data_IF_832020907447
#
_entry.id   IF_832020907447
#
_cell.length_a   1.000
_cell.length_b   1.000
_cell.length_c   1.000
_cell.angle_alpha   90.00
_cell.angle_beta   90.00
_cell.angle_gamma   90.00
#
_symmetry.space_group_name_H-M   'P 1'
#
loop_
_entity.id
_entity.type
_entity.pdbx_description
1 polymer ?
#
# COMPACT_ATOMS: atom_id res chain seq x y z
N UNK A 1 38.69 2.58 -31.22
CA UNK A 1 37.65 2.00 -31.32
C UNK A 1 36.78 1.39 -29.72
N UNK A 2 37.82 1.77 -28.77
CA UNK A 2 37.38 1.32 -27.92
C UNK A 2 36.16 2.50 -27.32
N UNK A 3 37.08 3.52 -27.33
CA UNK A 3 35.84 4.92 -26.63
C UNK A 3 34.76 5.05 -27.41
N UNK A 4 34.37 4.35 -27.91
CA UNK A 4 33.05 4.36 -29.34
C UNK A 4 32.11 3.29 -28.44
N UNK A 5 32.91 2.08 -27.83
CA UNK A 5 32.07 0.86 -27.00
C UNK A 5 32.11 1.41 -26.67
N UNK A 6 32.42 1.96 -25.18
CA UNK A 6 32.56 2.53 -24.00
C UNK A 6 31.52 3.33 -23.61
N UNK A 7 30.92 4.67 -24.93
CA UNK A 7 30.28 5.24 -24.45
C UNK A 7 28.86 4.48 -24.69
N UNK A 8 28.44 3.64 -25.76
CA UNK A 8 27.49 3.08 -25.98
C UNK A 8 26.81 2.11 -24.86
N UNK A 9 27.93 1.51 -24.37
CA UNK A 9 28.13 0.67 -22.99
C UNK A 9 27.24 1.24 -21.78
N UNK A 10 28.11 2.81 -21.49
CA UNK A 10 27.28 3.62 -20.82
C UNK A 10 25.85 3.85 -20.80
N UNK A 11 25.88 4.84 -22.13
CA UNK A 11 24.10 4.64 -22.93
C UNK A 11 23.09 3.69 -22.60
N UNK A 12 23.58 2.50 -22.57
CA UNK A 12 22.75 0.82 -22.41
C UNK A 12 22.65 1.39 -20.85
N UNK A 13 23.26 1.29 -20.29
CA UNK A 13 22.79 1.15 -18.62
C UNK A 13 21.58 1.95 -18.23
N UNK A 14 21.82 3.32 -19.11
CA UNK A 14 20.65 4.03 -18.82
C UNK A 14 18.58 3.84 -19.15
N UNK A 15 18.96 2.76 -20.32
CA UNK A 15 17.44 2.66 -20.94
C UNK A 15 16.69 1.41 -19.97
N UNK A 16 17.66 0.71 -19.05
CA UNK A 16 17.05 -0.39 -18.35
C UNK A 16 16.16 -0.02 -17.13
N UNK A 17 15.64 0.90 -16.89
CA UNK A 17 15.24 1.87 -15.56
C UNK A 17 13.93 1.84 -15.53
N UNK A 18 12.93 1.71 -16.37
CA UNK A 18 11.62 2.09 -16.19
C UNK A 18 10.74 0.89 -15.69
N UNK A 19 10.74 1.31 -14.65
CA UNK A 19 9.69 0.56 -13.49
C UNK A 19 9.14 1.77 -13.12
N UNK A 20 7.62 1.73 -14.34
CA UNK A 20 6.70 2.29 -13.92
C UNK A 20 5.46 1.26 -13.03
N UNK A 21 4.85 1.71 -12.25
CA UNK A 21 3.88 1.06 -11.38
C UNK A 21 2.49 0.96 -12.27
N UNK A 22 2.45 0.07 -12.38
CA UNK A 22 0.99 -0.74 -13.47
C UNK A 22 0.00 -0.13 -12.73
N UNK A 23 -0.62 0.60 -13.29
CA UNK A 23 -2.32 0.69 -12.63
C UNK A 23 -3.36 -0.58 -13.23
N UNK A 24 -3.78 -1.10 -12.03
CA UNK A 24 -4.25 -1.67 -12.04
C UNK A 24 -5.82 -1.36 -12.02
N UNK A 25 -6.79 -2.27 -12.51
CA UNK A 25 -8.16 -1.68 -12.57
C UNK A 25 -9.22 -1.90 -11.82
N UNK A 26 -10.11 -0.49 -10.58
CA UNK A 26 -10.55 -1.17 -9.55
C UNK A 26 -11.71 -1.90 -9.56
N UNK A 27 -12.09 -2.33 -10.61
CA UNK A 27 -13.29 -3.54 -10.78
C UNK A 27 -12.48 -4.65 -12.12
N UNK A 28 -12.20 -5.86 -11.95
CA UNK A 28 -12.35 -6.52 -13.32
C UNK A 28 -13.47 -7.37 -13.36
N UNK A 29 -13.53 -7.87 -14.73
CA UNK A 29 -14.93 -8.90 -14.94
C UNK A 29 -14.65 -10.05 -14.67
N UNK A 30 -13.82 -10.58 -14.09
CA UNK A 30 -13.88 -12.10 -13.15
C UNK A 30 -14.33 -11.72 -11.63
N UNK A 31 -14.69 -10.55 -11.19
CA UNK A 31 -14.12 -10.54 -9.77
C UNK A 31 -15.38 -10.65 -8.91
N UNK A 32 -16.76 -10.67 -9.52
CA UNK A 32 -18.04 -11.08 -9.88
C UNK A 32 -17.89 -12.95 -9.27
N UNK A 33 -17.33 -13.37 -9.92
CA UNK A 33 -17.46 -15.01 -10.09
C UNK A 33 -15.96 -15.71 -9.06
N UNK A 34 -15.04 -14.59 -8.53
CA UNK A 34 -14.28 -15.26 -7.63
C UNK A 34 -14.66 -16.07 -6.24
N UNK A 35 -13.79 -17.15 -5.89
CA UNK A 35 -14.40 -17.62 -5.03
C UNK A 35 -13.69 -17.06 -3.54
N UNK A 36 -14.54 -17.91 -2.36
CA UNK A 36 -13.50 -16.93 -1.33
C UNK A 36 -11.87 -16.91 -0.88
N UNK A 37 -11.51 -17.82 -1.54
CA UNK A 37 -10.05 -18.30 -1.46
C UNK A 37 -9.15 -17.06 -2.35
N UNK A 38 -9.64 -16.76 -3.55
CA UNK A 38 -9.23 -15.81 -4.67
C UNK A 38 -9.43 -14.73 -4.05
N UNK A 39 -10.80 -14.53 -3.93
CA UNK A 39 -11.20 -13.15 -3.01
C UNK A 39 -10.08 -12.78 -2.25
N UNK A 40 -9.70 -13.53 -1.12
CA UNK A 40 -8.96 -13.24 -0.22
C UNK A 40 -7.39 -12.69 -0.95
N UNK A 41 -7.10 -13.42 -1.69
CA UNK A 41 -5.66 -13.65 -2.42
C UNK A 41 -5.83 -12.67 -3.62
N UNK A 42 -6.58 -11.89 -3.89
CA UNK A 42 -6.99 -10.92 -5.04
C UNK A 42 -6.89 -9.58 -3.83
N UNK A 43 -7.36 -9.47 -2.36
CA UNK A 43 -7.39 -8.36 -1.17
C UNK A 43 -6.00 -8.14 -1.25
N UNK A 44 -4.92 -9.21 -0.99
CA UNK A 44 -3.77 -9.24 -0.24
C UNK A 44 -2.64 -9.00 -1.87
N UNK A 45 -3.47 -8.93 -3.16
CA UNK A 45 -2.89 -8.46 -4.03
C UNK A 45 -2.93 -6.87 -4.23
N UNK A 46 -3.81 -6.89 -3.72
CA UNK A 46 -4.19 -5.10 -4.09
C UNK A 46 -3.37 -4.68 -2.85
N UNK A 47 -3.28 -4.82 -1.99
CA UNK A 47 -2.63 -4.43 -0.62
C UNK A 47 -1.52 -4.18 -0.87
N UNK A 48 -0.71 -5.38 -1.66
CA UNK A 48 1.02 -5.25 -1.98
C UNK A 48 1.12 -4.22 -2.56
N UNK A 49 0.23 -4.21 -4.06
CA UNK A 49 0.24 -3.10 -5.45
C UNK A 49 0.48 -1.53 -4.55
N UNK A 50 -0.92 -1.45 -3.43
CA UNK A 50 -0.54 -0.29 -2.96
C UNK A 50 0.39 -0.02 -2.48
N UNK A 51 1.03 -0.64 -1.39
CA UNK A 51 2.26 -0.68 -0.74
C UNK A 51 3.45 -0.81 -1.69
N UNK A 52 3.33 -0.45 -3.15
CA UNK A 52 4.80 -1.03 -3.89
C UNK A 52 4.70 0.86 -4.69
N UNK A 53 3.01 0.69 -5.02
CA UNK A 53 2.64 2.04 -5.60
C UNK A 53 3.07 2.94 -4.36
N UNK A 54 3.16 3.01 -3.26
CA UNK A 54 3.34 4.05 -2.14
C UNK A 54 4.88 4.02 -1.81
N UNK A 55 5.59 3.16 -1.90
CA UNK A 55 7.13 3.32 -1.72
C UNK A 55 7.94 3.96 -3.52
N UNK A 56 7.20 3.53 -4.53
CA UNK A 56 7.41 4.21 -5.69
C UNK A 56 7.43 5.95 -5.57
N UNK A 57 6.39 6.35 -4.66
CA UNK A 57 6.34 7.99 -5.02
C UNK A 57 7.84 8.66 -4.49
N UNK A 58 8.70 8.06 -3.93
CA UNK A 58 9.80 8.83 -3.83
C UNK A 58 10.15 9.93 -2.85
N UNK A 59 9.54 10.08 -1.76
CA UNK A 59 9.99 10.14 -0.63
C UNK A 59 10.17 9.66 0.83
N UNK A 60 11.17 8.51 0.21
CA UNK A 60 11.57 7.76 1.11
C UNK A 60 12.87 8.70 1.01
N UNK A 61 13.44 8.59 2.42
CA UNK A 61 15.30 9.30 2.97
C UNK A 61 16.24 9.10 1.71
N UNK A 62 16.20 7.81 1.12
CA UNK A 62 16.91 7.69 -0.16
C UNK A 62 16.45 7.80 -1.34
N UNK A 63 15.25 8.68 -1.66
CA UNK A 63 15.19 9.66 -2.86
C UNK A 63 15.21 10.99 -3.30
N UNK A 64 15.22 11.47 -1.87
CA UNK A 64 15.38 13.20 -2.00
C UNK A 64 15.86 13.64 -2.89
N UNK A 65 16.83 13.25 -3.25
CA UNK A 65 18.10 13.30 -4.08
C UNK A 65 17.50 13.46 -5.83
N UNK A 66 17.15 12.43 -6.00
CA UNK A 66 16.33 12.27 -7.44
C UNK A 66 15.27 13.27 -7.65
N UNK A 67 14.49 13.79 -6.47
CA UNK A 67 13.43 14.84 -6.56
C UNK A 67 14.37 16.28 -6.67
N UNK A 68 15.16 16.43 -6.59
CA UNK A 68 16.08 17.70 -6.35
C UNK A 68 17.01 17.68 -7.59
N UNK A 69 17.23 16.83 -8.12
CA UNK A 69 18.03 16.76 -9.49
C UNK A 69 17.09 16.73 -11.21
N UNK A 70 16.38 15.96 -10.90
CA UNK A 70 15.39 15.77 -11.73
C UNK A 70 13.45 15.63 -11.85
N UNK A 71 13.39 17.14 -10.84
CA UNK A 71 12.11 17.56 -10.55
C UNK A 71 11.09 17.21 -11.56
N UNK A 72 11.10 17.28 -12.74
CA UNK A 72 10.14 17.05 -13.79
C UNK A 72 9.76 15.93 -14.15
N UNK A 73 10.64 14.85 -14.26
CA UNK A 73 10.64 13.72 -14.33
C UNK A 73 9.91 12.89 -13.13
N UNK A 74 10.55 13.46 -11.80
CA UNK A 74 9.89 13.19 -10.58
C UNK A 74 8.09 13.40 -10.20
N UNK A 75 7.92 14.60 -10.67
CA UNK A 75 6.54 14.86 -10.88
C UNK A 75 5.42 14.05 -11.47
N UNK A 76 6.03 13.45 -12.74
CA UNK A 76 5.36 12.43 -13.97
C UNK A 76 5.32 11.18 -13.18
N UNK A 77 6.29 10.93 -12.16
CA UNK A 77 6.61 9.24 -11.72
C UNK A 77 5.44 9.70 -10.40
N UNK A 78 5.93 10.50 -9.53
CA UNK A 78 4.87 10.33 -8.67
C UNK A 78 3.14 10.53 -8.87
N UNK A 79 2.59 11.51 -9.74
CA UNK A 79 1.41 11.62 -10.23
C UNK A 79 0.96 9.95 -10.72
N UNK A 80 1.77 9.52 -11.50
CA UNK A 80 1.46 8.31 -12.37
C UNK A 80 1.96 6.86 -10.80
N UNK A 81 2.18 7.16 -9.56
CA UNK A 81 2.27 6.15 -8.17
C UNK A 81 1.40 6.67 -7.68
N UNK A 82 0.46 7.83 -7.06
CA UNK A 82 -0.95 8.30 -6.93
C UNK A 82 -1.71 7.99 -7.45
N UNK A 83 -1.96 7.56 -9.03
CA UNK A 83 -2.67 7.02 -9.19
C UNK A 83 -3.12 5.53 -9.12
N UNK A 84 -1.73 4.83 -9.07
CA UNK A 84 -1.99 3.62 -8.96
C UNK A 84 -1.96 3.27 -7.71
N UNK A 85 -2.00 3.75 -6.59
CA UNK A 85 -2.30 3.64 -5.59
C UNK A 85 -3.76 4.20 -5.22
N UNK A 86 -3.93 4.80 -5.37
CA UNK A 86 -5.25 4.92 -5.26
C UNK A 86 -6.36 4.08 -5.69
N UNK A 87 -5.64 3.88 -7.29
CA UNK A 87 -6.55 2.37 -8.04
C UNK A 87 -6.84 0.91 -6.88
N UNK A 88 -5.39 0.83 -6.38
CA UNK A 88 -4.84 -0.28 -5.83
C UNK A 88 -6.41 -0.54 -4.22
N UNK A 89 -6.08 0.43 -3.78
CA UNK A 89 -6.68 0.57 -2.76
C UNK A 89 -8.32 0.67 -2.68
N UNK A 90 -9.17 1.55 -4.08
CA UNK A 90 -9.99 1.69 -4.27
C UNK A 90 -10.60 0.16 -4.58
N UNK A 91 -9.46 -1.08 -5.23
CA UNK A 91 -9.56 -2.31 -5.95
C UNK A 91 -9.64 -2.96 -4.71
N UNK A 92 -9.03 -2.60 -3.59
CA UNK A 92 -8.92 -3.66 -2.15
C UNK A 92 -10.83 -3.16 -1.26
N UNK A 93 -10.75 -2.05 -1.65
CA UNK A 93 -12.18 -1.53 -1.07
C UNK A 93 -13.10 -2.51 -1.71
N UNK A 94 -13.23 -2.52 -3.06
CA UNK A 94 -14.13 -3.34 -3.70
C UNK A 94 -14.20 -4.85 -3.59
N UNK A 95 -13.03 -5.59 -3.29
CA UNK A 95 -13.14 -6.85 -3.67
C UNK A 95 -13.04 -7.34 -1.89
N UNK A 96 -13.16 -6.22 -0.73
CA UNK A 96 -13.57 -6.81 0.74
C UNK A 96 -15.38 -6.32 0.58
N UNK A 97 -15.88 -5.50 -0.12
CA UNK A 97 -17.40 -5.31 -0.42
C UNK A 97 -17.56 -6.63 -0.97
N UNK A 98 -17.19 -7.33 -1.85
CA UNK A 98 -17.61 -8.73 -2.43
C UNK A 98 -17.20 -9.75 -1.66
N UNK A 99 -16.24 -9.82 -0.76
CA UNK A 99 -15.46 -10.88 0.16
C UNK A 99 -16.75 -10.71 1.15
N UNK A 100 -17.40 -9.81 1.58
CA UNK A 100 -18.61 -9.87 2.65
C UNK A 100 -19.85 -10.21 2.22
N UNK A 101 -20.14 -9.72 1.19
CA UNK A 101 -21.43 -9.78 0.41
C UNK A 101 -21.51 -11.67 -0.33
N UNK A 102 -20.14 -12.69 -0.33
CA UNK A 102 -20.24 -13.80 -0.76
C UNK A 102 -20.22 -14.53 0.42
N UNK A 103 -20.43 -13.86 2.08
CA UNK A 103 -20.19 -14.67 3.22
C UNK A 103 -18.90 -15.62 3.70
N UNK A 104 -18.30 -14.69 2.71
CA UNK A 104 -16.32 -15.09 2.79
C UNK A 104 -15.95 -14.41 4.57
N UNK A 105 -16.70 -13.51 4.95
CA UNK A 105 -16.51 -13.21 6.48
C UNK A 105 -17.34 -14.02 7.60
N UNK A 106 -16.87 -15.31 7.69
CA UNK A 106 -17.03 -16.32 8.83
C UNK A 106 -17.03 -15.50 9.83
N UNK A 107 -18.70 -14.89 10.37
CA UNK A 107 -18.16 -14.38 12.33
C UNK A 107 -17.65 -14.99 12.71
N UNK A 108 -15.51 -14.51 13.06
CA UNK A 108 -15.09 -14.97 13.98
C UNK A 108 -15.90 -15.16 15.55
N UNK A 109 -15.85 -16.25 16.23
CA UNK A 109 -17.24 -16.39 17.52
C UNK A 109 -16.80 -15.53 18.55
N UNK A 110 -18.09 -15.13 19.02
CA UNK A 110 -18.27 -14.26 20.06
C UNK A 110 -17.06 -13.74 20.96
N UNK A 111 -16.65 -14.61 20.99
CA UNK A 111 -15.21 -14.10 21.85
C UNK A 111 -14.09 -12.67 20.95
N UNK A 112 -13.82 -13.80 19.92
CA UNK A 112 -12.90 -12.67 19.14
C UNK A 112 -13.74 -11.10 18.65
N UNK A 113 -15.01 -11.50 18.38
CA UNK A 113 -15.55 -9.82 17.89
C UNK A 113 -15.42 -9.16 19.01
N UNK A 114 -15.50 -9.65 20.09
CA UNK A 114 -15.24 -8.79 21.92
C UNK A 114 -14.04 -8.59 21.96
N UNK A 115 -13.11 -9.19 21.63
CA UNK A 115 -11.48 -9.23 21.82
C UNK A 115 -11.46 -7.66 20.97
N UNK A 116 -11.89 -7.72 19.20
CA UNK A 116 -12.20 -6.64 18.20
C UNK A 116 -12.83 -5.32 19.05
N UNK A 117 -13.85 -5.58 19.43
CA UNK A 117 -14.45 -4.31 19.99
C UNK A 117 -13.38 -3.52 21.09
N UNK A 118 -13.08 -4.02 22.12
CA UNK A 118 -12.33 -3.76 23.13
C UNK A 118 -10.74 -3.56 22.86
N UNK A 119 -10.10 -4.06 21.59
CA UNK A 119 -9.11 -3.09 21.11
C UNK A 119 -9.44 -1.95 20.35
N UNK A 120 -10.77 -1.74 19.60
CA UNK A 120 -11.39 -0.63 18.82
C UNK A 120 -11.02 0.26 19.80
N UNK A 121 -11.66 0.29 21.07
CA UNK A 121 -12.25 1.41 21.90
C UNK A 121 -10.56 1.76 22.49
N UNK A 122 -8.97 1.05 22.68
CA UNK A 122 -8.23 0.88 23.18
C UNK A 122 -7.48 1.85 22.17
N UNK A 123 -7.68 1.60 20.90
CA UNK A 123 -7.32 2.68 19.80
C UNK A 123 -7.42 3.48 19.43
N UNK A 124 -8.90 4.04 19.95
CA UNK A 124 -9.72 5.29 19.73
C UNK A 124 -8.93 6.23 20.71
N UNK A 125 -8.80 5.72 22.20
CA UNK A 125 -8.56 6.41 23.30
C UNK A 125 -7.15 6.91 23.39
N UNK A 126 -6.16 5.55 22.17
CA UNK A 126 -5.16 5.70 21.82
C UNK A 126 -4.85 7.31 20.90
N UNK A 127 -5.62 6.79 19.83
CA UNK A 127 -5.67 8.31 18.82
C UNK A 127 -5.83 9.54 19.46
N UNK A 128 -6.99 9.67 20.58
CA UNK A 128 -7.38 10.42 20.89
C UNK A 128 -6.08 11.45 21.76
N UNK A 129 -5.28 10.65 22.51
CA UNK A 129 -4.30 11.09 23.02
C UNK A 129 -3.37 11.63 22.60
N UNK A 130 -2.87 10.85 20.71
CA UNK A 130 -2.08 11.31 20.34
C UNK A 130 -2.60 13.03 19.58
N UNK A 131 -3.83 12.79 18.96
CA UNK A 131 -4.36 14.29 18.43
C UNK A 131 -4.80 15.48 19.46
N UNK A 132 -4.68 14.86 20.82
CA UNK A 132 -4.06 15.92 21.88
C UNK A 132 -3.17 16.65 22.26
N UNK A 133 -1.94 15.85 21.19
CA UNK A 133 -0.84 16.50 21.95
C UNK A 133 -0.06 15.57 23.23
N UNK A 134 -0.68 14.47 23.87
CA UNK A 134 -0.21 14.35 25.04
C UNK A 134 0.73 13.31 24.85
N UNK A 135 1.09 12.79 23.81
CA UNK A 135 1.81 11.68 23.16
C UNK A 135 2.50 11.97 21.71
N UNK A 136 4.12 11.31 21.23
CA UNK A 136 4.66 11.71 20.29
C UNK A 136 4.07 10.52 19.28
N UNK A 137 4.46 10.57 18.24
CA UNK A 137 3.89 10.01 16.78
C UNK A 137 5.21 8.71 17.20
N UNK A 138 6.47 8.94 17.47
CA UNK A 138 6.77 7.44 17.72
C UNK A 138 6.39 6.97 18.22
N UNK A 139 5.89 7.08 19.87
CA UNK A 139 5.24 6.25 20.75
C UNK A 139 3.78 6.09 20.45
N UNK A 140 2.98 6.82 19.36
CA UNK A 140 1.44 6.43 19.10
C UNK A 140 1.84 5.01 18.30
N UNK A 141 2.69 4.87 17.20
CA UNK A 141 3.03 4.17 16.44
C UNK A 141 3.37 2.86 17.09
N UNK A 142 4.39 2.96 18.30
CA UNK A 142 4.58 1.98 18.63
C UNK A 142 3.60 0.93 19.36
N UNK A 143 3.14 2.11 20.35
CA UNK A 143 1.69 1.71 20.95
C UNK A 143 0.25 1.09 20.45
N UNK A 144 0.43 1.58 19.15
CA UNK A 144 -0.76 0.80 18.13
C UNK A 144 -0.30 -0.27 17.54
N UNK A 145 1.45 -0.69 17.32
CA UNK A 145 2.15 -1.76 16.74
C UNK A 145 1.86 -2.65 17.96
N UNK A 146 2.12 -3.05 19.12
CA UNK A 146 1.65 -3.70 20.02
C UNK A 146 0.59 -4.25 20.47
N UNK A 147 -0.26 -2.99 20.45
CA UNK A 147 -1.68 -4.23 20.32
C UNK A 147 -2.51 -4.87 19.00
N UNK A 148 -1.89 -4.47 17.94
CA UNK A 148 -2.22 -5.28 16.69
C UNK A 148 -1.79 -6.57 16.74
N UNK A 149 -0.40 -6.99 17.12
CA UNK A 149 0.41 -8.02 17.00
C UNK A 149 -0.55 -9.54 18.02
N UNK A 150 -1.51 -9.11 18.45
CA UNK A 150 -2.72 -10.07 18.90
C UNK A 150 -3.48 -10.97 17.87
N UNK A 151 -3.76 -10.01 16.67
CA UNK A 151 -4.61 -10.11 15.74
C UNK A 151 -4.08 -10.82 14.42
N UNK A 152 -2.60 -10.97 13.90
CA UNK A 152 -1.86 -11.93 12.91
C UNK A 152 -2.52 -13.21 13.31
#
# INVERSE_FOLDING_TARGET
MYRKILILLMTMMFIVSCATPKAIDIVQANDETMSCNELKLAIQTASLNEDLAHSDKGLTSENILSGLFFFPAYFVTYGTSIHAEYNASERKDHLLKLYSNNGCAKPRGEKYQKLVSDTLDKLEKLKVRYVKGYIDEEQYLIERKQMLIGFD
#
